data_IF_822353182154
#
_entry.id   IF_822353182154
#
_cell.length_a   1.000
_cell.length_b   1.000
_cell.length_c   1.000
_cell.angle_alpha   90.00
_cell.angle_beta   90.00
_cell.angle_gamma   90.00
#
_symmetry.space_group_name_H-M   'P 1'
#
loop_
_entity.id
_entity.type
_entity.pdbx_description
1 polymer ?
#
# COMPACT_ATOMS: atom_id res chain seq x y z
N UNK A 1 12.80 -25.85 -11.42
CA UNK A 1 12.77 -26.14 -9.65
C UNK A 1 11.93 -25.09 -9.06
N UNK A 2 10.65 -25.76 -8.52
CA UNK A 2 9.47 -25.18 -8.19
C UNK A 2 9.95 -25.46 -6.24
N UNK A 3 10.12 -23.98 -6.01
CA UNK A 3 10.26 -23.85 -4.81
C UNK A 3 8.98 -24.46 -3.89
N UNK A 4 9.54 -25.01 -2.87
CA UNK A 4 8.03 -25.65 -1.93
C UNK A 4 8.20 -24.83 -1.05
N UNK A 5 7.52 -23.68 -1.13
CA UNK A 5 6.81 -22.59 -0.26
C UNK A 5 6.02 -23.29 0.52
N UNK A 6 6.82 -24.07 2.03
CA UNK A 6 6.44 -24.71 3.37
C UNK A 6 5.40 -23.50 3.84
N UNK A 7 4.39 -23.00 3.39
CA UNK A 7 3.18 -22.56 4.09
C UNK A 7 2.63 -22.93 5.32
N UNK A 8 3.99 -23.20 6.26
CA UNK A 8 3.44 -23.22 8.39
C UNK A 8 1.65 -22.39 8.51
N UNK A 9 0.44 -23.41 8.24
CA UNK A 9 -0.58 -22.98 8.43
C UNK A 9 -0.49 -23.13 10.13
N UNK A 10 -0.65 -22.08 10.87
CA UNK A 10 -0.88 -21.95 12.33
C UNK A 10 -2.32 -21.57 12.67
N UNK A 11 -2.92 -22.42 13.12
CA UNK A 11 -4.72 -22.03 13.93
C UNK A 11 -4.84 -21.77 15.33
N UNK A 12 -5.42 -20.90 15.28
CA UNK A 12 -5.58 -20.38 16.52
C UNK A 12 -7.16 -19.86 16.98
N UNK A 13 -7.40 -19.93 18.05
CA UNK A 13 -8.72 -19.27 18.13
C UNK A 13 -8.74 -17.22 18.53
N UNK A 14 -9.57 -16.93 18.14
CA UNK A 14 -10.09 -15.43 18.58
C UNK A 14 -11.24 -15.00 19.26
N UNK A 15 -11.37 -14.25 19.79
CA UNK A 15 -12.48 -13.89 20.39
C UNK A 15 -13.21 -12.74 19.48
N UNK A 16 -13.75 -12.46 18.85
CA UNK A 16 -14.41 -11.78 18.21
C UNK A 16 -16.15 -12.14 18.26
N UNK A 17 -16.14 -10.18 18.02
CA UNK A 17 -17.64 -9.99 17.90
C UNK A 17 -18.64 -10.29 17.00
N UNK A 18 -19.51 -11.07 17.24
CA UNK A 18 -20.18 -12.11 16.21
C UNK A 18 -20.86 -11.49 14.99
N UNK A 19 -21.45 -9.88 15.38
CA UNK A 19 -22.14 -9.04 14.48
C UNK A 19 -20.98 -8.40 13.38
N UNK A 20 -20.04 -8.09 13.81
CA UNK A 20 -18.38 -7.95 12.76
C UNK A 20 -18.72 -9.11 11.74
N UNK A 21 -18.15 -10.08 12.48
CA UNK A 21 -17.72 -11.01 11.73
C UNK A 21 -18.68 -11.58 10.39
N UNK A 22 -20.06 -11.33 11.01
CA UNK A 22 -21.24 -11.72 10.13
C UNK A 22 -21.06 -10.62 8.88
N UNK A 23 -21.02 -9.75 9.04
CA UNK A 23 -20.70 -8.47 8.36
C UNK A 23 -19.64 -8.84 7.34
N UNK A 24 -18.35 -9.14 7.80
CA UNK A 24 -17.00 -9.20 7.07
C UNK A 24 -17.54 -10.48 6.65
N UNK A 25 -18.23 -11.60 6.51
CA UNK A 25 -18.74 -12.82 5.57
C UNK A 25 -19.60 -12.41 4.76
N UNK A 26 -20.37 -11.61 4.52
CA UNK A 26 -21.27 -10.88 3.81
C UNK A 26 -20.68 -9.90 2.87
N UNK A 27 -19.59 -9.13 3.38
CA UNK A 27 -18.97 -8.44 2.40
C UNK A 27 -17.93 -9.23 1.26
N UNK A 28 -17.51 -9.94 2.12
CA UNK A 28 -15.88 -10.92 1.41
C UNK A 28 -17.05 -12.21 0.75
N UNK A 29 -17.85 -12.61 1.02
CA UNK A 29 -18.34 -13.37 0.19
C UNK A 29 -17.96 -14.59 0.91
N UNK A 30 -17.85 -15.11 1.76
CA UNK A 30 -16.81 -15.87 2.33
C UNK A 30 -17.64 -17.14 3.10
N UNK A 31 -17.36 -18.40 2.57
CA UNK A 31 -18.22 -19.56 3.31
C UNK A 31 -17.91 -20.21 4.60
N UNK A 32 -16.60 -19.48 5.24
CA UNK A 32 -16.85 -19.70 6.38
C UNK A 32 -16.13 -18.55 7.27
N UNK A 33 -16.85 -18.23 8.69
CA UNK A 33 -15.74 -16.97 9.91
C UNK A 33 -13.86 -17.53 9.23
N UNK A 34 -13.15 -18.58 9.58
CA UNK A 34 -11.84 -18.47 9.65
C UNK A 34 -11.51 -18.02 8.09
N UNK A 35 -12.70 -18.57 6.87
CA UNK A 35 -12.01 -18.52 5.52
C UNK A 35 -12.63 -16.21 5.60
N UNK A 36 -13.57 -15.93 6.25
CA UNK A 36 -13.70 -14.28 6.25
C UNK A 36 -12.24 -13.56 7.39
N UNK A 37 -12.35 -14.08 7.79
CA UNK A 37 -10.82 -13.34 8.58
C UNK A 37 -9.38 -13.82 7.96
N UNK A 38 -9.18 -15.09 7.02
CA UNK A 38 -7.73 -14.92 6.35
C UNK A 38 -7.94 -13.90 5.14
N UNK A 39 -9.47 -13.84 4.26
CA UNK A 39 -9.45 -12.51 3.69
C UNK A 39 -8.95 -11.43 3.87
N UNK A 40 -10.15 -11.01 4.96
CA UNK A 40 -9.70 -10.00 5.69
C UNK A 40 -8.46 -9.32 6.06
N UNK A 41 -7.29 -9.74 6.84
CA UNK A 41 -6.28 -9.74 6.89
C UNK A 41 -5.41 -9.73 5.66
N UNK A 42 -5.73 -10.55 4.75
CA UNK A 42 -4.64 -10.33 3.89
C UNK A 42 -5.21 -8.89 3.07
N UNK A 43 -6.60 -8.72 2.55
CA UNK A 43 -6.81 -7.41 1.75
C UNK A 43 -6.40 -6.40 3.10
N UNK A 44 -6.60 -6.21 4.08
CA UNK A 44 -5.86 -5.26 5.02
C UNK A 44 -4.26 -4.87 5.07
N UNK A 45 -3.49 -5.92 5.08
CA UNK A 45 -1.98 -6.24 4.50
C UNK A 45 -1.99 -5.44 3.23
N UNK A 46 -2.48 -6.12 2.12
CA UNK A 46 -2.10 -5.40 0.99
C UNK A 46 -2.83 -3.77 0.53
N UNK A 47 -3.61 -3.47 1.09
CA UNK A 47 -3.84 -2.23 1.69
C UNK A 47 -2.82 -1.43 2.35
N UNK A 48 -2.52 -1.69 3.58
CA UNK A 48 -1.74 -1.24 4.23
C UNK A 48 -0.19 -0.82 3.11
N UNK A 49 0.38 -2.41 2.46
CA UNK A 49 1.47 -2.07 2.00
C UNK A 49 1.13 -1.13 0.43
N UNK A 50 0.34 -1.11 -0.17
CA UNK A 50 0.02 0.15 -1.21
C UNK A 50 -0.37 1.28 -0.40
N UNK A 51 -0.87 1.50 0.71
CA UNK A 51 -0.78 3.17 1.41
C UNK A 51 0.76 3.06 1.27
N UNK A 52 1.51 2.36 2.19
CA UNK A 52 2.98 2.96 2.04
C UNK A 52 3.68 3.17 1.40
N UNK A 53 3.82 2.22 -0.07
CA UNK A 53 4.18 2.65 -1.21
C UNK A 53 3.95 4.04 -1.78
N UNK A 54 2.46 4.00 -2.21
CA UNK A 54 1.86 5.63 -2.35
C UNK A 54 2.73 6.84 -1.61
N UNK A 55 2.58 6.54 -0.17
CA UNK A 55 3.30 7.78 0.54
C UNK A 55 4.68 7.71 0.37
N UNK A 56 5.31 6.76 -0.06
CA UNK A 56 7.05 6.58 -0.73
C UNK A 56 6.97 7.84 -1.76
N UNK A 57 5.91 7.56 -2.62
CA UNK A 57 6.22 7.65 -4.15
C UNK A 57 5.38 9.29 -4.19
N UNK A 58 4.73 9.49 -3.27
CA UNK A 58 4.48 11.05 -2.91
C UNK A 58 5.71 11.98 -2.09
N UNK A 59 6.20 11.31 -1.35
CA UNK A 59 7.62 11.87 -0.95
C UNK A 59 8.79 11.92 -2.08
N UNK A 60 9.05 11.05 -3.05
CA UNK A 60 9.73 10.99 -3.89
C UNK A 60 9.44 12.06 -5.17
N UNK A 61 8.68 12.18 -5.12
CA UNK A 61 7.47 12.97 -6.12
C UNK A 61 7.77 15.05 -5.75
N UNK A 62 7.49 15.10 -4.36
CA UNK A 62 7.75 16.64 -4.22
C UNK A 62 9.25 16.49 -4.01
N UNK A 63 10.12 15.28 -3.73
CA UNK A 63 11.65 15.96 -3.90
C UNK A 63 11.99 16.46 -5.83
N UNK A 64 10.81 15.94 -6.34
CA UNK A 64 11.11 16.10 -8.21
C UNK A 64 10.87 17.55 -8.36
N UNK A 65 10.14 17.97 -7.57
CA UNK A 65 9.59 19.72 -8.15
C UNK A 65 10.34 20.81 -7.65
N UNK A 66 10.88 20.82 -6.95
CA UNK A 66 11.79 21.57 -6.21
C UNK A 66 13.32 21.84 -7.25
N UNK A 67 13.63 20.48 -8.04
CA UNK A 67 14.57 21.01 -9.21
C UNK A 67 14.38 22.22 -10.18
N UNK A 68 12.83 21.62 -10.54
CA UNK A 68 12.44 22.69 -11.78
C UNK A 68 12.25 23.99 -11.35
N UNK A 69 12.07 24.82 -10.10
CA UNK A 69 12.25 25.61 -9.36
C UNK A 69 13.29 26.29 -9.10
N UNK A 70 14.54 25.56 -9.28
CA UNK A 70 15.84 26.25 -8.95
C UNK A 70 16.44 26.50 -10.55
N UNK A 71 16.12 26.14 -11.78
CA UNK A 71 16.41 26.47 -13.04
C UNK A 71 15.94 27.65 -13.73
N UNK A 72 14.52 28.28 -13.13
CA UNK A 72 14.68 29.69 -13.44
C UNK A 72 15.17 30.88 -12.50
N UNK A 73 16.29 30.69 -12.15
CA UNK A 73 17.24 31.96 -11.45
C UNK A 73 18.21 32.18 -12.44
N UNK A 74 17.85 32.12 -13.69
CA UNK A 74 19.82 32.22 -14.55
C UNK A 74 19.03 33.47 -15.17
N UNK A 75 19.45 34.38 -14.18
CA UNK A 75 19.19 35.80 -15.72
C UNK A 75 20.34 35.43 -17.41
N UNK A 76 19.39 34.60 -18.21
CA UNK A 76 20.04 34.83 -19.39
C UNK A 76 20.47 36.17 -20.07
N UNK A 77 20.60 37.10 -19.56
CA UNK A 77 20.39 38.56 -20.15
C UNK A 77 22.18 38.94 -19.60
N UNK A 78 23.36 38.43 -20.87
CA UNK A 78 23.96 39.34 -21.20
C UNK A 78 25.34 38.41 -21.81
N UNK A 79 24.55 38.50 -23.13
CA UNK A 79 25.28 38.53 -24.41
C UNK A 79 24.90 38.91 -25.20
N UNK A 80 25.12 40.67 -24.86
CA UNK A 80 24.87 41.63 -25.80
C UNK A 80 26.22 41.95 -26.93
N UNK A 81 25.18 42.13 -28.24
CA UNK A 81 26.33 42.46 -28.98
C UNK A 81 27.84 43.48 -29.02
N UNK A 82 29.27 42.39 -29.39
CA UNK A 82 29.78 42.85 -29.98
C UNK A 82 31.20 42.01 -30.46
#
# INVERSE_FOLDING_TARGET
>A
MSEIVNEHTVRKTLLLNPEKLRKVRMILGASSDSEAIRMLIERTLAYEEAFQAARRIQQRGTFGRDWDELEKERPIDEISDF
#
